data_IF_456282707375
#
_entry.id   IF_456282707375
#
_cell.length_a   1.000
_cell.length_b   1.000
_cell.length_c   1.000
_cell.angle_alpha   90.00
_cell.angle_beta   90.00
_cell.angle_gamma   90.00
#
_symmetry.space_group_name_H-M   'P 1'
#
loop_
_entity.id
_entity.type
_entity.pdbx_description
1 polymer ?
#
# COMPACT_ATOMS: atom_id res chain seq x y z
N UNK A 1 -24.92 -22.45 4.54
CA UNK A 1 -24.90 -21.40 3.93
C UNK A 1 -23.62 -20.68 5.26
N UNK A 2 -22.58 -21.04 3.89
CA UNK A 2 -21.33 -20.49 4.78
C UNK A 2 -21.60 -18.85 5.26
N UNK A 3 -21.42 -18.30 5.72
CA UNK A 3 -21.12 -16.61 6.70
C UNK A 3 -20.05 -15.95 5.69
N UNK A 4 -20.55 -14.82 5.60
CA UNK A 4 -19.43 -13.74 4.93
C UNK A 4 -18.29 -13.72 6.45
N UNK A 5 -17.28 -14.40 5.83
CA UNK A 5 -16.16 -13.47 6.59
C UNK A 5 -15.54 -12.53 6.49
N UNK A 6 -15.34 -11.35 7.60
CA UNK A 6 -14.75 -10.02 7.28
C UNK A 6 -13.27 -9.94 7.85
N UNK A 7 -12.71 -9.51 7.74
CA UNK A 7 -11.43 -9.62 7.66
C UNK A 7 -10.39 -8.54 7.44
N UNK A 8 -9.93 -8.16 8.59
CA UNK A 8 -9.23 -6.79 8.57
C UNK A 8 -7.76 -6.64 7.64
N UNK A 9 -7.29 -5.94 6.65
CA UNK A 9 -6.06 -6.14 6.08
C UNK A 9 -5.36 -5.38 6.49
N UNK A 10 -5.51 -4.16 7.96
CA UNK A 10 -4.57 -2.79 7.94
C UNK A 10 -3.33 -2.97 8.23
N UNK A 11 -2.61 -4.49 8.71
CA UNK A 11 -1.60 -4.94 9.06
C UNK A 11 -0.72 -5.29 8.10
N UNK A 12 1.11 -4.99 8.21
CA UNK A 12 1.90 -5.48 7.82
C UNK A 12 1.78 -5.80 5.83
N UNK A 13 1.52 -4.08 6.00
CA UNK A 13 1.91 -3.74 4.52
C UNK A 13 3.26 -3.45 3.93
N UNK A 14 3.80 -3.91 2.60
CA UNK A 14 4.98 -3.36 2.38
C UNK A 14 4.58 -1.93 1.30
N UNK A 15 5.75 -1.08 1.92
CA UNK A 15 5.88 0.02 1.47
C UNK A 15 7.13 0.89 0.46
N UNK A 16 6.76 1.74 -0.68
CA UNK A 16 7.82 2.03 -1.29
C UNK A 16 7.48 3.74 -2.19
N UNK A 17 8.70 4.68 -1.52
CA UNK A 17 7.85 5.83 -2.56
C UNK A 17 8.82 6.32 -3.34
N UNK A 18 8.48 5.59 -4.19
CA UNK A 18 9.04 5.09 -5.48
C UNK A 18 8.22 4.27 -6.54
N UNK A 19 8.03 4.97 -7.96
CA UNK A 19 7.83 4.55 -8.74
C UNK A 19 8.33 3.27 -9.52
N UNK A 20 8.00 2.45 -9.52
CA UNK A 20 8.97 1.15 -9.51
C UNK A 20 8.41 -0.01 -10.71
N UNK A 21 8.45 -0.03 -11.91
CA UNK A 21 8.33 -1.17 -13.10
C UNK A 21 8.02 -2.47 -12.61
N UNK A 22 7.13 -3.25 -12.75
CA UNK A 22 6.72 -5.15 -12.14
C UNK A 22 6.39 -4.57 -10.76
N UNK A 23 6.45 -3.98 -10.08
CA UNK A 23 5.97 -4.21 -8.92
C UNK A 23 4.63 -4.82 -8.62
N UNK A 24 3.58 -5.08 -9.28
CA UNK A 24 2.27 -5.89 -9.30
C UNK A 24 2.90 -6.93 -9.55
N UNK A 25 3.89 -7.22 -10.21
CA UNK A 25 4.54 -8.75 -10.16
C UNK A 25 4.98 -9.64 -9.09
N UNK A 26 3.82 -11.13 -8.87
CA UNK A 26 4.13 -11.63 -7.71
C UNK A 26 5.41 -12.01 -6.94
N UNK A 27 6.44 -12.26 -7.99
CA UNK A 27 7.89 -12.81 -8.11
C UNK A 27 8.81 -11.16 -7.48
N UNK A 28 8.26 -9.85 -7.61
CA UNK A 28 8.71 -8.86 -7.36
C UNK A 28 9.77 -8.74 -5.95
N UNK A 29 10.88 -8.67 -6.40
CA UNK A 29 11.68 -8.18 -5.02
C UNK A 29 11.62 -7.18 -4.34
N UNK A 30 10.65 -7.15 -2.76
CA UNK A 30 10.20 -6.31 -1.96
C UNK A 30 11.24 -6.18 -0.57
N UNK A 31 12.59 -7.02 -0.49
CA UNK A 31 13.35 -7.26 0.55
C UNK A 31 13.89 -5.89 1.05
N UNK A 32 13.88 -4.47 -0.18
CA UNK A 32 13.72 -3.43 0.26
C UNK A 32 12.53 -2.29 0.51
N UNK A 33 11.36 -3.00 0.82
CA UNK A 33 10.19 -1.99 1.09
C UNK A 33 10.08 -1.67 2.46
N UNK A 34 9.89 -0.78 2.73
CA UNK A 34 9.17 -0.48 4.81
C UNK A 34 8.12 -1.19 4.71
N UNK A 35 8.24 -1.83 5.89
CA UNK A 35 6.78 -2.33 6.50
C UNK A 35 5.85 -1.05 7.36
N UNK A 36 4.73 -0.89 7.31
CA UNK A 36 3.66 -0.05 7.35
C UNK A 36 2.01 -0.46 7.94
N UNK A 37 1.36 -0.08 8.74
CA UNK A 37 -0.19 -0.25 8.50
C UNK A 37 -0.46 0.63 8.35
N UNK A 38 -1.54 0.88 7.55
CA UNK A 38 -3.05 1.57 7.00
C UNK A 38 -4.04 1.78 7.79
N UNK A 39 -4.57 2.87 7.99
CA UNK A 39 -3.93 4.24 7.14
C UNK A 39 -2.74 5.12 6.78
N UNK A 40 -2.07 4.88 5.93
CA UNK A 40 -0.69 5.73 5.54
C UNK A 40 -0.70 6.41 5.10
N UNK A 41 -0.04 7.91 4.99
CA UNK A 41 -0.11 8.94 4.55
C UNK A 41 1.72 9.30 4.34
N UNK A 42 1.88 8.86 3.59
CA UNK A 42 3.24 8.71 2.93
C UNK A 42 4.02 10.04 2.85
N UNK A 43 3.15 11.01 2.11
CA UNK A 43 3.43 12.38 1.99
C UNK A 43 3.93 13.46 2.63
N UNK A 44 3.37 13.13 3.88
CA UNK A 44 4.12 13.83 5.42
C UNK A 44 5.13 13.41 5.57
N UNK A 45 5.71 11.90 5.23
CA UNK A 45 7.07 11.86 5.54
C UNK A 45 8.17 12.42 4.75
N UNK A 46 7.47 13.00 3.69
CA UNK A 46 8.61 13.92 2.89
C UNK A 46 9.30 15.19 3.39
N UNK A 47 10.52 15.82 2.37
CA UNK A 47 10.74 17.26 2.91
C UNK A 47 9.65 18.33 2.88
N UNK A 48 9.84 19.13 3.58
CA UNK A 48 9.41 20.38 3.04
C UNK A 48 10.29 21.09 2.45
N UNK A 49 9.37 22.02 1.04
CA UNK A 49 9.88 22.63 -0.01
C UNK A 49 9.52 23.71 -0.68
N UNK A 50 9.77 24.80 -0.46
CA UNK A 50 8.91 25.98 0.25
C UNK A 50 8.53 26.71 -1.02
N UNK A 51 9.11 26.18 -2.76
CA UNK A 51 9.03 27.01 -4.04
C UNK A 51 7.96 25.04 -4.54
N UNK A 52 7.65 24.84 -3.54
CA UNK A 52 6.70 23.57 -4.44
C UNK A 52 5.75 24.47 -4.61
N UNK A 53 4.69 24.41 -5.76
CA UNK A 53 3.85 24.46 -6.41
C UNK A 53 2.41 24.33 -5.81
N UNK A 54 1.37 25.72 -5.17
CA UNK A 54 0.22 25.71 -4.07
C UNK A 54 1.07 25.87 -2.84
N UNK A 55 2.33 26.10 -2.37
CA UNK A 55 2.83 26.34 -1.49
C UNK A 55 2.26 25.76 -0.25
N UNK A 56 1.38 26.86 0.65
CA UNK A 56 1.58 27.11 1.98
C UNK A 56 -0.21 26.31 2.22
N UNK A 57 -0.74 26.67 0.74
CA UNK A 57 -2.16 25.70 1.02
C UNK A 57 -2.20 23.96 0.76
N UNK A 58 -1.07 23.81 0.27
CA UNK A 58 -0.90 22.47 0.85
C UNK A 58 0.17 21.98 1.95
N UNK A 59 0.82 22.92 2.40
CA UNK A 59 1.79 22.45 4.03
C UNK A 59 3.36 22.39 3.19
N UNK A 60 3.57 22.73 2.08
CA UNK A 60 4.86 22.90 1.77
C UNK A 60 5.49 21.63 1.40
N UNK A 61 5.05 20.19 1.09
CA UNK A 61 5.77 18.94 0.97
C UNK A 61 6.04 18.65 -0.66
N UNK A 62 6.91 18.57 -0.80
CA UNK A 62 7.08 17.58 -2.35
C UNK A 62 6.30 16.44 -2.07
N UNK A 63 5.55 16.66 -2.39
CA UNK A 63 3.89 15.72 -2.79
C UNK A 63 3.84 14.69 -3.38
N UNK A 64 4.98 14.88 -4.97
CA UNK A 64 4.60 14.53 -6.09
C UNK A 64 5.22 13.63 -6.44
N UNK A 65 4.41 12.29 -6.76
CA UNK A 65 4.87 10.81 -7.48
C UNK A 65 4.28 9.48 -7.14
N UNK A 66 4.97 8.81 -7.43
CA UNK A 66 4.11 7.12 -7.43
C UNK A 66 4.69 6.87 -5.95
N UNK A 67 3.76 5.85 -5.42
CA UNK A 67 4.23 5.43 -4.18
C UNK A 67 3.97 3.72 -4.06
N UNK A 68 4.12 2.35 -4.41
CA UNK A 68 3.59 1.02 -4.05
C UNK A 68 3.50 0.74 -2.75
N UNK A 69 1.98 0.14 -2.64
CA UNK A 69 1.78 -0.72 -1.45
C UNK A 69 1.76 -2.22 -1.82
N UNK A 70 2.25 -3.05 -1.27
CA UNK A 70 2.62 -4.53 -1.16
C UNK A 70 1.70 -5.55 -0.36
N UNK A 71 1.28 -6.38 -0.21
CA UNK A 71 0.20 -6.89 0.70
C UNK A 71 0.18 -8.91 0.47
N UNK A 72 1.15 -9.44 0.78
CA UNK A 72 0.69 -10.82 0.50
C UNK A 72 -0.24 -11.39 1.14
N UNK A 73 -1.05 -12.07 0.65
CA UNK A 73 -2.65 -12.45 1.20
C UNK A 73 -2.42 -14.23 0.93
N UNK A 74 -2.89 -14.64 1.95
CA UNK A 74 -3.45 -16.22 1.97
C UNK A 74 -4.81 -15.95 1.88
N UNK A 75 -5.49 -16.90 0.77
CA UNK A 75 -7.07 -17.35 0.84
C UNK A 75 -7.41 -18.90 1.35
N UNK A 76 -8.25 -19.31 2.07
CA UNK A 76 -8.55 -20.51 2.69
C UNK A 76 -9.68 -20.97 0.94
N UNK A 77 -9.10 -22.64 0.62
CA UNK A 77 -10.03 -23.16 -0.43
C UNK A 77 -11.07 -23.27 -0.17
N UNK A 78 -12.54 -22.44 -1.08
CA UNK A 78 -13.81 -23.16 -0.16
C UNK A 78 -14.26 -24.73 -0.85
N UNK A 79 -14.39 -25.44 -0.17
CA UNK A 79 -14.97 -26.43 -0.66
C UNK A 79 -15.51 -26.45 -1.22
N UNK A 80 -15.86 -27.48 -2.39
CA UNK A 80 -16.59 -27.48 -3.76
C UNK A 80 -17.84 -28.47 -3.37
N UNK A 81 -18.22 -28.77 -1.95
CA UNK A 81 -19.59 -28.89 -1.74
C UNK A 81 -20.57 -27.81 -1.42
N UNK A 82 -20.07 -27.06 -1.03
CA UNK A 82 -20.91 -25.77 -1.00
C UNK A 82 -21.61 -24.93 -2.29
N UNK A 83 -21.53 -25.63 -3.15
CA UNK A 83 -21.94 -25.17 -4.36
C UNK A 83 -22.93 -25.61 -4.89
N UNK A 84 -23.82 -26.26 -4.13
CA UNK A 84 -25.19 -27.37 -4.51
C UNK A 84 -26.42 -26.26 -3.33
#
# INVERSE_FOLDING_TARGET
MEKRKITTLNRGWLFIDRDVANAFENEHDDSNWYHVDIPHDWAISRPYKKDTPCGSSQGYFDRWGTGWYRKYVEFDEIPETCIL
#
